data_IF_337260817322
#
_entry.id   IF_337260817322
#
_cell.length_a   1.000
_cell.length_b   1.000
_cell.length_c   1.000
_cell.angle_alpha   90.00
_cell.angle_beta   90.00
_cell.angle_gamma   90.00
#
_symmetry.space_group_name_H-M   'P 1'
#
loop_
_entity.id
_entity.type
_entity.pdbx_description
1 polymer ?
#
# COMPACT_ATOMS: atom_id res chain seq x y z
N UNK A 1 3.08 49.21 -53.39
CA UNK A 1 3.85 48.58 -52.76
C UNK A 1 4.11 48.34 -51.14
N UNK A 2 3.10 47.18 -50.46
CA UNK A 2 3.43 45.95 -50.67
C UNK A 2 4.60 45.56 -49.68
N UNK A 3 4.64 44.97 -48.40
CA UNK A 3 5.65 43.78 -47.98
C UNK A 3 5.31 44.15 -46.62
N UNK A 4 4.93 42.97 -45.37
CA UNK A 4 4.89 41.45 -45.65
C UNK A 4 5.56 41.25 -44.19
N UNK A 5 5.18 40.18 -43.79
CA UNK A 5 5.59 39.80 -42.35
C UNK A 5 5.76 39.78 -41.38
N UNK A 6 5.48 39.78 -40.35
CA UNK A 6 5.22 37.99 -40.08
C UNK A 6 5.03 37.53 -38.38
N UNK A 7 3.83 36.74 -38.10
CA UNK A 7 3.51 36.57 -36.68
C UNK A 7 4.72 35.20 -36.53
N UNK A 8 4.85 35.08 -35.31
CA UNK A 8 5.65 34.38 -34.36
C UNK A 8 4.54 33.09 -33.80
N UNK A 9 5.03 31.91 -34.89
CA UNK A 9 3.84 30.44 -34.33
C UNK A 9 3.84 29.95 -33.03
N UNK A 10 3.17 29.25 -32.35
CA UNK A 10 2.72 28.70 -31.11
C UNK A 10 3.88 26.87 -31.59
N UNK A 11 5.03 26.71 -30.68
CA UNK A 11 5.21 25.48 -30.49
C UNK A 11 5.73 25.37 -29.60
N UNK A 12 4.82 24.69 -28.30
CA UNK A 12 5.12 24.05 -27.17
C UNK A 12 3.62 23.20 -27.10
N UNK A 13 3.31 22.05 -28.05
CA UNK A 13 2.33 21.17 -27.94
C UNK A 13 2.29 19.96 -28.19
N UNK A 14 3.48 19.37 -28.21
CA UNK A 14 3.76 18.30 -28.96
C UNK A 14 4.75 17.16 -27.66
N UNK A 15 5.39 17.95 -27.06
CA UNK A 15 5.96 17.02 -25.56
C UNK A 15 4.97 16.59 -24.59
N UNK A 16 4.25 17.35 -24.52
CA UNK A 16 3.44 16.79 -23.78
C UNK A 16 2.08 15.38 -23.90
N UNK A 17 2.24 15.41 -25.05
CA UNK A 17 1.13 14.24 -25.40
C UNK A 17 2.16 12.70 -25.60
N UNK A 18 2.99 12.92 -26.19
CA UNK A 18 3.81 11.82 -26.27
C UNK A 18 4.37 10.95 -24.89
N UNK A 19 4.36 11.87 -23.42
CA UNK A 19 4.80 11.37 -22.26
C UNK A 19 3.32 10.36 -21.41
N UNK A 20 2.00 11.05 -21.86
CA UNK A 20 0.79 10.73 -21.90
C UNK A 20 0.66 9.18 -22.32
N UNK A 21 0.51 9.47 -23.65
CA UNK A 21 0.73 7.98 -24.52
C UNK A 21 1.77 6.62 -23.60
N UNK A 22 2.65 7.22 -23.46
CA UNK A 22 3.90 6.23 -22.65
C UNK A 22 3.57 6.10 -21.22
N UNK A 23 2.78 6.65 -20.66
CA UNK A 23 2.37 6.17 -19.40
C UNK A 23 1.13 5.63 -20.14
N UNK A 24 0.05 5.28 -20.21
CA UNK A 24 -0.78 4.56 -20.53
C UNK A 24 -0.09 3.19 -20.61
N UNK A 25 0.63 3.26 -22.19
CA UNK A 25 0.99 1.48 -22.34
C UNK A 25 1.80 1.43 -21.08
N UNK A 26 2.10 1.99 -19.95
CA UNK A 26 3.06 1.28 -18.70
C UNK A 26 2.09 0.56 -17.65
N UNK A 27 1.04 1.04 -17.99
CA UNK A 27 -0.23 0.79 -16.89
C UNK A 27 -0.70 -0.68 -17.59
N UNK A 28 -1.13 -1.14 -18.64
CA UNK A 28 -1.64 -2.18 -19.33
C UNK A 28 -0.84 -3.19 -18.84
N UNK A 29 0.66 -3.32 -18.50
CA UNK A 29 1.23 -4.35 -18.28
C UNK A 29 1.82 -5.25 -17.33
N UNK A 30 0.47 -4.83 -16.09
CA UNK A 30 0.45 -5.16 -14.56
C UNK A 30 -1.07 -5.77 -14.53
N UNK A 31 -0.98 -7.13 -14.23
CA UNK A 31 -1.76 -7.88 -13.50
C UNK A 31 -2.26 -9.13 -15.19
N UNK A 32 -1.27 -9.91 -15.26
CA UNK A 32 -1.28 -11.47 -15.93
C UNK A 32 -0.10 -12.13 -14.65
N UNK A 33 -0.41 -12.42 -13.31
CA UNK A 33 1.28 -12.82 -13.28
C UNK A 33 1.14 -14.80 -13.79
N UNK A 34 2.09 -14.35 -15.12
CA UNK A 34 1.63 -15.79 -16.12
C UNK A 34 1.88 -16.80 -15.63
N UNK A 35 0.61 -17.78 -15.81
CA UNK A 35 0.44 -19.21 -15.22
C UNK A 35 1.50 -20.17 -15.12
N UNK A 36 2.33 -19.86 -16.62
CA UNK A 36 3.50 -20.62 -16.45
C UNK A 36 4.86 -20.45 -15.78
N UNK A 37 4.73 -19.01 -14.74
CA UNK A 37 5.93 -18.64 -13.45
C UNK A 37 5.33 -19.25 -12.36
N UNK A 38 4.21 -19.05 -12.20
CA UNK A 38 3.65 -20.34 -10.95
C UNK A 38 4.01 -21.68 -11.02
N UNK A 39 3.69 -22.12 -12.52
CA UNK A 39 4.19 -23.61 -12.52
C UNK A 39 5.76 -23.34 -12.73
N UNK A 40 6.64 -22.85 -13.04
CA UNK A 40 7.69 -22.91 -12.86
C UNK A 40 8.66 -22.68 -11.84
N UNK A 41 7.90 -22.09 -10.76
CA UNK A 41 8.42 -21.90 -9.42
C UNK A 41 7.84 -23.27 -8.72
N UNK A 42 6.56 -23.82 -8.71
CA UNK A 42 6.06 -25.06 -7.91
C UNK A 42 6.98 -26.18 -8.40
N UNK A 43 7.49 -26.22 -9.96
CA UNK A 43 8.11 -27.43 -10.18
C UNK A 43 9.54 -27.11 -9.43
N UNK A 44 9.96 -25.62 -9.28
CA UNK A 44 11.45 -25.50 -8.40
C UNK A 44 11.22 -25.77 -7.13
N UNK A 45 10.67 -25.52 -6.54
CA UNK A 45 10.28 -25.89 -5.37
C UNK A 45 10.27 -27.52 -4.97
N UNK A 46 9.36 -28.32 -5.95
CA UNK A 46 9.40 -29.89 -5.78
C UNK A 46 10.43 -30.23 -6.29
N UNK A 47 11.70 -29.98 -6.80
CA UNK A 47 13.34 -29.74 -7.23
C UNK A 47 13.93 -29.97 -5.97
N UNK A 48 13.79 -28.83 -5.56
CA UNK A 48 14.51 -28.57 -4.14
C UNK A 48 14.15 -29.53 -2.75
N UNK A 49 12.97 -29.67 -2.64
CA UNK A 49 12.60 -30.72 -1.49
C UNK A 49 12.88 -32.11 -1.93
N UNK A 50 12.78 -32.55 -3.58
CA UNK A 50 13.71 -33.73 -3.64
C UNK A 50 14.91 -33.64 -3.65
N UNK A 51 15.94 -32.87 -4.34
CA UNK A 51 17.33 -32.67 -4.12
C UNK A 51 17.68 -32.60 -2.33
N UNK A 52 16.59 -32.15 -1.10
CA UNK A 52 16.80 -32.48 0.22
C UNK A 52 16.69 -33.73 0.85
N UNK A 53 15.69 -34.14 0.22
CA UNK A 53 15.26 -35.26 0.43
C UNK A 53 16.34 -36.79 -0.02
N UNK A 54 16.84 -36.68 -1.23
CA UNK A 54 18.12 -36.90 -1.19
C UNK A 54 19.48 -36.60 -0.70
N UNK A 55 19.54 -35.75 -0.27
CA UNK A 55 20.25 -34.98 0.92
C UNK A 55 20.62 -35.58 2.03
N UNK A 56 19.44 -36.29 2.57
CA UNK A 56 19.13 -36.74 3.63
C UNK A 56 19.09 -38.32 3.82
N UNK A 57 18.86 -38.98 2.72
CA UNK A 57 19.38 -40.50 2.51
C UNK A 57 20.57 -40.45 2.12
N UNK A 58 21.36 -39.82 1.64
CA UNK A 58 22.92 -39.60 1.61
C UNK A 58 23.43 -39.85 3.09
N UNK A 59 22.88 -38.93 3.64
CA UNK A 59 23.86 -38.57 4.79
C UNK A 59 23.13 -39.92 5.80
N UNK A 60 22.15 -40.57 5.53
CA UNK A 60 21.82 -41.93 5.95
C UNK A 60 22.73 -42.84 5.45
N UNK A 61 23.34 -43.00 4.65
CA UNK A 61 23.92 -44.08 3.88
C UNK A 61 25.19 -43.81 4.32
N UNK A 62 25.83 -42.37 4.67
CA UNK A 62 27.22 -41.96 4.79
C UNK A 62 27.05 -42.97 6.52
N UNK A 63 26.14 -42.30 7.30
CA UNK A 63 26.26 -43.29 8.67
C UNK A 63 26.43 -44.55 8.98
N UNK A 64 25.49 -45.22 8.07
CA UNK A 64 25.38 -47.07 8.11
C UNK A 64 27.09 -47.25 7.56
N UNK A 65 27.70 -46.44 6.71
CA UNK A 65 28.88 -47.21 6.45
C UNK A 65 29.94 -46.65 7.54
N UNK A 66 30.00 -45.94 8.24
CA UNK A 66 30.58 -45.62 9.71
C UNK A 66 30.27 -46.42 11.04
N UNK A 67 31.81 -46.94 11.61
CA UNK A 67 31.73 -47.58 12.80
C UNK A 67 31.22 -46.70 14.20
N UNK A 68 30.25 -47.64 14.65
CA UNK A 68 29.02 -47.15 15.51
C UNK A 68 29.54 -46.61 16.22
N UNK A 69 30.90 -46.27 17.03
CA UNK A 69 31.27 -44.93 18.11
C UNK A 69 31.24 -43.41 16.42
N UNK A 70 32.13 -43.67 15.78
CA UNK A 70 31.88 -42.42 14.81
C UNK A 70 30.88 -41.98 14.08
N UNK A 71 30.00 -43.23 13.67
CA UNK A 71 28.20 -42.79 13.38
C UNK A 71 27.66 -41.73 14.31
N UNK A 72 27.79 -41.88 15.89
CA UNK A 72 27.31 -40.98 17.28
C UNK A 72 27.98 -39.75 17.10
N UNK A 73 29.70 -39.56 16.73
CA UNK A 73 29.76 -38.40 16.73
C UNK A 73 29.34 -37.73 15.62
N UNK A 74 29.41 -38.04 14.62
CA UNK A 74 28.67 -37.25 13.13
C UNK A 74 27.55 -36.83 13.41
N UNK A 75 26.49 -37.66 14.02
CA UNK A 75 25.16 -37.47 13.98
C UNK A 75 24.79 -36.47 15.10
N UNK A 76 25.47 -36.09 16.62
CA UNK A 76 26.04 -34.93 17.51
C UNK A 76 26.41 -33.73 16.62
N UNK A 77 27.44 -33.85 15.84
CA UNK A 77 27.79 -32.55 14.80
C UNK A 77 27.12 -31.54 14.29
N UNK A 78 25.93 -32.69 13.47
CA UNK A 78 25.00 -32.33 12.28
C UNK A 78 24.28 -31.83 13.20
N UNK A 79 23.76 -32.35 14.18
CA UNK A 79 22.97 -31.68 14.90
C UNK A 79 22.66 -30.33 15.70
N UNK A 80 23.81 -30.30 16.16
CA UNK A 80 24.66 -29.01 16.66
C UNK A 80 24.54 -27.73 15.33
N UNK A 81 24.92 -28.29 14.49
CA UNK A 81 25.15 -27.18 12.95
C UNK A 81 23.68 -27.15 12.86
N UNK A 82 22.25 -27.99 12.58
CA UNK A 82 21.20 -27.49 12.66
C UNK A 82 20.37 -26.68 13.25
N UNK A 83 20.89 -26.77 14.50
CA UNK A 83 19.99 -25.73 15.24
C UNK A 83 20.74 -24.46 15.64
N UNK A 84 22.22 -24.21 15.04
CA UNK A 84 22.74 -22.92 15.18
C UNK A 84 22.16 -22.30 13.63
N UNK A 85 22.27 -23.55 12.54
CA UNK A 85 21.36 -22.53 11.29
C UNK A 85 20.03 -22.56 11.49
N UNK A 86 19.38 -23.00 12.42
CA UNK A 86 17.75 -22.86 12.53
C UNK A 86 17.49 -21.88 13.48
N UNK A 87 18.38 -21.52 14.42
CA UNK A 87 18.36 -20.19 14.86
C UNK A 87 18.69 -19.20 14.51
N UNK A 88 19.92 -19.18 13.51
CA UNK A 88 20.29 -18.11 13.10
C UNK A 88 18.80 -17.58 11.58
N UNK A 89 18.68 -18.58 11.16
CA UNK A 89 17.33 -18.20 10.55
C UNK A 89 16.30 -17.41 11.05
N UNK A 90 15.90 -18.31 11.97
CA UNK A 90 14.74 -17.90 12.48
C UNK A 90 14.70 -16.61 13.77
N UNK A 91 16.29 -16.17 14.10
CA UNK A 91 16.45 -14.79 14.26
C UNK A 91 16.14 -13.69 13.20
N UNK A 92 17.42 -13.72 12.27
CA UNK A 92 17.01 -12.84 11.15
C UNK A 92 15.20 -12.33 10.82
N UNK A 93 14.35 -13.89 10.70
CA UNK A 93 12.99 -13.75 9.99
C UNK A 93 11.95 -13.14 11.24
N UNK A 94 12.50 -13.01 12.41
CA UNK A 94 11.92 -12.75 13.51
C UNK A 94 11.98 -11.10 13.63
N UNK A 95 13.38 -10.83 13.54
CA UNK A 95 13.67 -9.45 13.37
C UNK A 95 12.94 -8.76 12.63
N UNK A 96 12.80 -9.07 11.54
CA UNK A 96 12.33 -8.79 10.32
C UNK A 96 10.59 -8.27 10.65
N UNK A 97 10.14 -9.44 11.09
CA UNK A 97 8.42 -9.27 11.55
C UNK A 97 8.46 -8.35 12.60
N UNK A 98 9.48 -8.30 13.57
CA UNK A 98 9.09 -7.23 14.44
C UNK A 98 9.34 -5.68 14.08
N UNK A 99 10.38 -5.18 13.18
CA UNK A 99 10.31 -4.15 12.84
C UNK A 99 9.03 -4.11 12.19
N UNK A 100 8.81 -4.74 11.42
CA UNK A 100 7.49 -4.72 10.35
C UNK A 100 6.34 -4.03 11.17
N UNK A 101 5.88 -5.05 12.09
CA UNK A 101 4.96 -5.09 13.56
C UNK A 101 5.09 -3.78 13.70
N UNK A 102 6.66 -3.32 14.65
CA UNK A 102 6.76 -2.02 15.01
C UNK A 102 6.14 -0.85 14.40
N UNK A 103 6.67 -1.07 13.06
CA UNK A 103 6.26 0.18 12.07
C UNK A 103 4.80 0.14 11.78
N UNK A 104 4.20 -0.89 11.81
CA UNK A 104 2.33 -1.03 11.43
C UNK A 104 2.14 -0.32 12.52
N UNK A 105 2.30 -0.77 14.38
CA UNK A 105 1.86 -0.21 15.37
C UNK A 105 2.16 1.26 14.85
N UNK A 106 2.48 1.85 14.90
CA UNK A 106 3.05 3.42 14.75
C UNK A 106 1.98 4.07 13.47
N UNK A 107 2.24 3.13 13.11
CA UNK A 107 1.14 3.84 11.37
C UNK A 107 -0.36 3.69 11.69
N UNK A 108 -0.96 2.62 12.21
CA UNK A 108 -1.64 2.29 12.98
C UNK A 108 -2.27 3.69 13.55
N UNK A 109 -1.50 3.66 14.89
CA UNK A 109 -1.55 4.52 15.87
C UNK A 109 -2.18 6.44 15.52
N UNK A 110 -1.37 6.07 14.14
CA UNK A 110 -1.30 7.73 13.36
C UNK A 110 -2.68 7.97 13.00
N UNK A 111 -2.90 6.80 12.06
CA UNK A 111 -4.32 6.84 11.11
C UNK A 111 -5.49 6.25 11.76
N UNK A 112 -5.27 5.77 12.98
CA UNK A 112 -6.81 5.57 14.24
C UNK A 112 -6.52 7.31 14.94
N UNK A 113 -6.18 7.88 14.82
CA UNK A 113 -6.10 9.18 15.33
C UNK A 113 -6.90 10.41 14.18
N UNK A 114 -5.71 10.02 12.85
CA UNK A 114 -6.84 11.22 11.48
C UNK A 114 -8.31 10.76 11.61
N UNK A 115 -8.39 9.25 11.56
CA UNK A 115 -10.26 8.49 11.59
C UNK A 115 -10.96 9.36 12.40
N UNK A 116 -10.56 9.11 13.54
CA UNK A 116 -11.18 9.39 14.90
C UNK A 116 -11.42 11.11 14.56
N UNK A 117 -10.74 12.00 14.66
CA UNK A 117 -10.59 13.52 14.19
C UNK A 117 -11.73 13.69 12.79
N UNK A 118 -11.29 12.89 11.76
CA UNK A 118 -12.29 13.14 10.51
C UNK A 118 -13.64 12.87 11.31
N UNK A 119 -14.22 11.76 11.96
CA UNK A 119 -15.27 11.46 12.42
C UNK A 119 -15.61 12.39 13.24
N UNK A 120 -15.01 13.31 14.28
CA UNK A 120 -15.60 14.09 15.29
C UNK A 120 -15.90 15.82 14.18
N UNK A 121 -15.32 15.79 13.17
CA UNK A 121 -15.47 16.83 12.64
C UNK A 121 -16.84 16.38 11.74
N UNK A 122 -17.25 15.53 11.12
CA UNK A 122 -18.26 15.25 10.80
C UNK A 122 -19.83 14.76 11.66
N UNK A 123 -19.36 14.65 12.78
CA UNK A 123 -20.27 14.20 13.91
C UNK A 123 -20.44 15.57 14.62
N UNK A 124 -19.79 16.45 14.90
CA UNK A 124 -20.25 17.51 15.73
C UNK A 124 -20.95 18.57 15.35
N UNK A 125 -22.05 18.17 14.33
CA UNK A 125 -23.35 19.35 13.93
C UNK A 125 -23.55 20.37 15.34
N UNK A 126 -23.66 21.74 14.20
CA UNK A 126 -24.28 22.44 15.39
C UNK A 126 -22.96 23.19 16.38
N UNK A 127 -22.00 22.24 16.87
CA UNK A 127 -20.54 23.16 17.84
C UNK A 127 -19.96 23.64 16.89
N UNK A 128 -19.65 24.95 16.24
CA UNK A 128 -18.33 25.23 15.27
C UNK A 128 -17.41 24.68 16.46
N UNK A 129 -17.14 25.20 17.56
CA UNK A 129 -15.74 25.61 18.22
C UNK A 129 -15.39 24.01 18.86
N UNK A 130 -15.71 22.68 18.83
CA UNK A 130 -15.25 21.69 18.59
C UNK A 130 -14.83 21.50 17.00
N UNK A 131 -15.80 21.65 15.91
CA UNK A 131 -15.27 21.40 14.53
C UNK A 131 -14.54 22.09 14.20
N UNK A 132 -13.90 23.36 14.96
CA UNK A 132 -12.34 24.31 14.68
C UNK A 132 -10.96 23.51 15.19
N UNK A 133 -12.07 22.62 16.60
CA UNK A 133 -10.74 21.82 17.52
C UNK A 133 -10.08 21.00 16.43
N UNK A 134 -11.36 20.07 15.68
CA UNK A 134 -10.98 18.44 15.40
C UNK A 134 -10.20 19.09 14.26
N UNK A 135 -10.74 20.05 13.57
CA UNK A 135 -9.85 20.61 12.22
C UNK A 135 -8.38 20.87 12.47
N UNK A 136 -8.24 21.26 13.27
CA UNK A 136 -6.75 21.84 14.12
C UNK A 136 -5.51 20.39 14.02
N UNK A 137 -6.39 19.61 14.90
CA UNK A 137 -6.11 18.40 14.89
C UNK A 137 -5.65 17.26 13.84
N UNK A 138 -6.03 17.69 12.95
CA UNK A 138 -6.23 17.13 11.50
C UNK A 138 -5.20 18.17 10.63
N UNK A 139 -4.42 19.04 11.08
CA UNK A 139 -3.68 19.58 10.21
C UNK A 139 -2.72 19.27 11.11
N UNK A 140 -2.58 19.06 12.50
CA UNK A 140 -0.91 18.25 12.92
C UNK A 140 -0.91 16.91 12.89
N UNK A 141 -1.68 16.45 12.51
CA UNK A 141 -1.72 15.10 11.05
C UNK A 141 -0.71 15.15 10.53
N UNK A 142 -0.46 16.07 9.39
CA UNK A 142 0.43 16.19 7.87
C UNK A 142 2.20 16.33 8.67
N UNK A 143 2.54 16.41 9.32
CA UNK A 143 4.14 15.80 9.91
C UNK A 143 4.05 14.60 10.14
N UNK A 144 3.55 14.00 10.90
CA UNK A 144 3.09 12.48 10.74
C UNK A 144 3.05 11.85 9.33
N UNK A 145 2.00 12.08 8.81
CA UNK A 145 1.52 11.48 7.11
C UNK A 145 2.88 11.37 6.46
N UNK A 146 4.03 12.61 6.64
CA UNK A 146 5.11 13.22 6.10
C UNK A 146 6.12 11.94 6.36
N UNK A 147 5.94 11.02 7.56
CA UNK A 147 6.76 10.65 8.71
C UNK A 147 6.75 9.34 7.64
N UNK A 148 5.03 8.60 7.97
CA UNK A 148 4.68 7.11 8.48
C UNK A 148 3.83 6.54 7.33
N UNK A 149 3.35 7.89 6.63
CA UNK A 149 2.71 7.60 5.24
C UNK A 149 3.30 7.09 4.23
N UNK A 150 2.78 6.34 3.45
CA UNK A 150 3.29 5.95 1.80
C UNK A 150 2.67 6.58 1.29
N UNK A 151 3.58 6.71 0.24
CA UNK A 151 3.15 7.94 -1.50
C UNK A 151 2.00 7.27 -1.64
N UNK A 152 1.09 6.81 -1.97
CA UNK A 152 -0.35 6.65 -2.17
C UNK A 152 -0.84 7.30 -1.18
N UNK A 153 -0.46 7.65 0.05
CA UNK A 153 -1.52 7.94 1.22
C UNK A 153 -1.45 9.23 1.29
N UNK A 154 0.25 9.98 1.32
CA UNK A 154 0.43 11.08 0.80
C UNK A 154 0.03 12.17 -0.14
N UNK A 155 -0.32 11.01 -1.30
CA UNK A 155 -0.93 12.11 -2.40
C UNK A 155 -2.18 12.31 -1.97
N UNK A 156 -2.82 11.19 -1.53
CA UNK A 156 -4.74 11.26 -1.33
C UNK A 156 -4.58 12.41 -0.45
N UNK A 157 -4.24 12.64 0.81
CA UNK A 157 -3.60 13.22 2.27
C UNK A 157 -3.53 14.77 1.38
N UNK A 158 -2.62 14.95 0.51
CA UNK A 158 -2.66 16.15 -0.06
C UNK A 158 -3.64 16.54 -1.02
N UNK A 159 -4.38 15.98 -1.83
CA UNK A 159 -5.39 16.47 -2.57
C UNK A 159 -6.36 16.86 -1.69
N UNK A 160 -6.53 15.62 -0.61
CA UNK A 160 -7.16 16.49 0.32
C UNK A 160 -7.45 17.84 1.19
N UNK A 161 -5.90 17.87 1.42
CA UNK A 161 -5.98 18.97 2.13
C UNK A 161 -6.33 20.70 1.22
N UNK A 162 -5.56 20.20 0.24
CA UNK A 162 -5.42 21.08 -1.31
C UNK A 162 -7.06 21.36 -1.27
N UNK A 163 -8.18 20.80 -1.70
CA UNK A 163 -9.32 20.78 -2.24
C UNK A 163 -9.75 21.68 -0.52
N UNK A 164 -9.65 21.24 0.28
CA UNK A 164 -10.34 21.68 1.57
C UNK A 164 -9.77 22.57 2.32
N UNK A 165 -8.84 23.30 1.79
CA UNK A 165 -8.08 24.91 1.89
C UNK A 165 -8.82 25.81 0.60
N UNK A 166 -8.96 25.11 -0.52
CA UNK A 166 -9.22 25.63 -1.42
C UNK A 166 -10.93 25.93 -1.66
N UNK A 167 -11.36 25.72 -0.64
CA UNK A 167 -13.11 26.12 -0.38
C UNK A 167 -13.29 27.53 -0.88
N UNK A 168 -12.40 28.49 0.00
CA UNK A 168 -12.32 29.84 0.07
C UNK A 168 -12.60 30.46 -1.56
N UNK A 169 -11.97 29.77 -2.56
CA UNK A 169 -12.43 29.98 -3.88
C UNK A 169 -12.97 29.42 -4.65
N UNK A 170 -13.24 28.02 -4.65
CA UNK A 170 -14.55 27.24 -5.40
C UNK A 170 -15.87 26.45 -4.53
N UNK A 171 -16.75 26.43 -4.13
CA UNK A 171 -17.57 25.36 -3.57
C UNK A 171 -17.15 23.65 -4.03
N UNK A 172 -17.52 23.15 -2.91
CA UNK A 172 -17.21 21.86 -3.34
C UNK A 172 -18.38 20.98 -4.32
N UNK A 173 -17.93 20.70 -5.51
CA UNK A 173 -19.29 19.58 -6.17
C UNK A 173 -19.56 18.79 -5.76
N UNK A 174 -21.10 18.75 -6.02
CA UNK A 174 -21.76 17.34 -5.77
C UNK A 174 -20.88 16.20 -5.66
N UNK A 175 -20.69 15.28 -4.39
CA UNK A 175 -20.12 14.39 -4.40
C UNK A 175 -18.23 14.35 -4.54
N UNK A 176 -17.44 15.40 -4.51
CA UNK A 176 -16.12 16.04 -4.71
C UNK A 176 -15.94 15.53 -2.94
N UNK A 177 -16.32 16.31 -1.93
CA UNK A 177 -16.03 15.69 -0.94
C UNK A 177 -15.89 14.48 -0.32
N UNK A 178 -16.97 13.90 -0.07
CA UNK A 178 -17.47 12.21 -0.19
C UNK A 178 -15.91 11.50 -0.83
N UNK A 179 -15.84 11.77 -2.03
CA UNK A 179 -14.97 10.94 -2.66
C UNK A 179 -13.61 10.85 -2.36
N UNK A 180 -13.29 12.42 -2.37
CA UNK A 180 -11.94 12.48 -1.69
C UNK A 180 -11.46 11.82 -0.74
N UNK A 181 -12.27 11.70 0.62
CA UNK A 181 -12.24 11.41 1.50
C UNK A 181 -12.46 9.74 1.32
N UNK A 182 -13.12 9.07 0.72
CA UNK A 182 -13.14 7.77 0.57
C UNK A 182 -11.41 7.04 -0.51
N UNK A 183 -11.08 7.76 -1.07
CA UNK A 183 -10.07 8.17 -1.86
C UNK A 183 -8.78 7.90 -0.77
N UNK A 184 -8.74 8.52 0.28
CA UNK A 184 -8.02 9.43 1.57
C UNK A 184 -8.22 7.61 2.23
N UNK A 185 -9.61 7.24 2.55
CA UNK A 185 -9.60 6.38 3.68
C UNK A 185 -9.33 4.91 2.87
N UNK A 186 -9.18 4.61 1.41
CA UNK A 186 -8.96 3.67 0.56
C UNK A 186 -7.16 3.54 0.57
N UNK A 187 -6.70 4.54 0.26
CA UNK A 187 -4.90 4.71 0.47
C UNK A 187 -5.05 4.38 2.21
N UNK A 188 -5.23 4.65 2.67
CA UNK A 188 -4.94 4.23 4.46
C UNK A 188 -5.15 2.84 4.38
N UNK A 189 -6.59 2.14 4.19
CA UNK A 189 -6.53 0.82 4.09
C UNK A 189 -5.14 -0.27 3.84
N UNK A 190 -4.79 -0.11 2.32
CA UNK A 190 -4.33 -0.65 1.58
C UNK A 190 -2.88 -0.53 2.38
N UNK A 191 -2.36 0.92 2.42
CA UNK A 191 -0.93 1.07 3.83
C UNK A 191 -1.08 -0.14 4.52
N UNK A 192 -2.26 -0.35 5.44
CA UNK A 192 -2.36 -1.26 6.66
C UNK A 192 -2.14 -2.56 6.08
N UNK A 193 -2.09 -2.87 5.05
CA UNK A 193 -2.05 -4.23 4.18
C UNK A 193 -3.22 -5.23 3.90
N UNK A 194 -4.39 -4.11 4.09
CA UNK A 194 -5.68 -4.57 3.57
C UNK A 194 -5.43 -4.50 1.89
N UNK A 195 -5.14 -5.85 1.40
CA UNK A 195 -5.24 -6.47 -0.24
C UNK A 195 -6.97 -6.16 -0.36
N UNK A 196 -7.45 -5.58 -0.80
CA UNK A 196 -8.92 -4.93 -1.28
C UNK A 196 -9.21 -5.87 -2.40
N UNK A 197 -9.30 -7.33 -2.07
CA UNK A 197 -9.67 -8.55 -3.08
C UNK A 197 -10.85 -8.22 -3.49
N UNK A 198 -11.73 -7.72 -2.97
CA UNK A 198 -12.92 -7.17 -2.97
C UNK A 198 -12.98 -6.05 -2.87
N UNK A 199 -13.68 -5.10 -4.10
CA UNK A 199 -13.07 -3.91 -4.67
C UNK A 199 -14.22 -2.96 -3.10
N UNK A 200 -13.60 -2.66 -2.45
CA UNK A 200 -14.59 -2.07 -1.14
C UNK A 200 -15.49 -0.41 -2.35
N UNK A 201 -16.44 -0.30 -2.10
CA UNK A 201 -17.11 0.49 -2.73
C UNK A 201 -16.84 1.86 -1.95
N UNK A 202 -16.93 3.23 -2.40
CA UNK A 202 -16.39 4.44 -1.34
C UNK A 202 -17.69 4.65 -0.65
N UNK A 203 -19.15 4.16 -1.12
CA UNK A 203 -20.30 4.54 -0.79
C UNK A 203 -19.91 3.62 0.89
N UNK A 204 -19.54 2.01 0.96
CA UNK A 204 -19.16 1.53 2.22
C UNK A 204 -18.08 1.75 2.82
N UNK A 205 -17.36 2.63 2.71
CA UNK A 205 -16.10 3.33 3.61
C UNK A 205 -16.85 4.61 4.20
N UNK A 206 -17.73 5.08 3.48
CA UNK A 206 -18.13 6.74 4.08
C UNK A 206 -19.97 6.09 5.06
N UNK A 207 -20.53 5.45 4.20
CA UNK A 207 -21.89 5.22 5.18
C UNK A 207 -21.92 5.07 6.96
N UNK A 208 -20.63 4.55 7.42
CA UNK A 208 -20.40 5.10 8.73
C UNK A 208 -21.00 6.41 9.57
N UNK A 209 -19.99 7.53 8.51
CA UNK A 209 -20.04 9.25 8.27
C UNK A 209 -21.29 9.66 7.96
N UNK A 210 -21.59 9.54 7.09
CA UNK A 210 -22.90 9.89 6.60
C UNK A 210 -23.92 9.13 6.02
N UNK A 211 -25.01 9.54 6.96
CA UNK A 211 -26.44 8.25 6.79
C UNK A 211 -27.15 8.15 6.10
N UNK A 212 -26.75 9.12 4.57
CA UNK A 212 -27.61 9.35 3.05
C UNK A 212 -26.73 8.25 2.43
N UNK A 213 -25.69 8.06 2.58
CA UNK A 213 -24.86 7.28 1.45
C UNK A 213 -25.55 5.73 0.71
N UNK A 214 -25.67 5.75 -0.20
CA UNK A 214 -26.09 4.59 -1.45
C UNK A 214 -25.28 3.38 -1.17
N UNK A 215 -25.58 2.02 -0.46
CA UNK A 215 -24.70 1.28 -1.25
C UNK A 215 -24.08 0.72 -2.24
N UNK A 216 -23.20 -0.03 -2.40
CA UNK A 216 -22.16 -0.03 -3.52
C UNK A 216 -21.74 0.68 -4.36
N UNK A 217 -21.75 2.05 -4.28
CA UNK A 217 -21.69 3.62 -4.91
C UNK A 217 -20.40 3.82 -5.18
N UNK A 218 -19.76 3.84 -6.30
CA UNK A 218 -18.56 4.79 -6.46
C UNK A 218 -18.65 6.54 -6.78
N UNK A 219 -17.85 7.48 -5.85
CA UNK A 219 -18.58 8.63 -6.76
C UNK A 219 -17.76 8.92 -7.68
N UNK A 220 -18.02 9.50 -8.56
CA UNK A 220 -17.29 10.25 -9.82
C UNK A 220 -17.66 11.35 -9.71
N UNK A 221 -16.54 12.18 -10.10
CA UNK A 221 -16.72 13.42 -9.93
C UNK A 221 -17.14 13.65 -11.56
N UNK A 222 -18.35 14.33 -11.66
CA UNK A 222 -18.69 14.51 -12.69
C UNK A 222 -18.75 16.01 -13.38
N UNK A 223 -17.91 16.15 -14.59
CA UNK A 223 -17.66 17.20 -15.31
C UNK A 223 -18.80 18.46 -15.24
N UNK A 224 -18.55 19.49 -14.72
CA UNK A 224 -19.74 20.28 -14.36
C UNK A 224 -19.55 20.81 -16.07
N UNK A 225 -20.89 20.80 -17.15
CA UNK A 225 -20.92 21.22 -17.96
C UNK A 225 -20.80 22.82 -17.49
#
# INVERSE_FOLDING_TARGET
MNSGHGLPGTKRGLGCQMILLKEEEREMKSSKQPVWAVIAAALFVLLALGAVVLLLLGLVDVVKTLDAPKAAIFVSLVGILGIFITQSLTGYWNRKLEKERAQLARRTDVYESLVRSLTGMLTAKGDTEKRDEYFQKMLDFSPQVIVWGSGPVLNAWNHFRYRLMSVSEEPFRENEFPKITADLLKAIREDLGHKDRNKVFDSDLLRPFINDAEPGQNYSITPTE
#
